data_IF_017416848465
#
_entry.id   IF_017416848465
#
_cell.length_a   1.000
_cell.length_b   1.000
_cell.length_c   1.000
_cell.angle_alpha   90.00
_cell.angle_beta   90.00
_cell.angle_gamma   90.00
#
_symmetry.space_group_name_H-M   'P 1'
#
loop_
_entity.id
_entity.type
_entity.pdbx_description
1 polymer ?
#
# COMPACT_ATOMS: atom_id res chain seq x y z
N UNK A 1 -23.16 -54.22 -69.27
CA UNK A 1 -22.13 -54.26 -67.78
C UNK A 1 -21.97 -52.45 -67.62
N UNK A 2 -22.55 -52.46 -66.40
CA UNK A 2 -22.56 -51.44 -65.04
C UNK A 2 -21.37 -50.94 -65.01
N UNK A 3 -21.10 -49.69 -65.34
CA UNK A 3 -20.20 -48.71 -63.64
C UNK A 3 -20.33 -47.08 -64.18
N UNK A 4 -21.58 -46.08 -64.04
CA UNK A 4 -21.02 -45.64 -63.00
C UNK A 4 -19.77 -44.35 -63.61
N UNK A 5 -20.20 -43.18 -63.46
CA UNK A 5 -20.26 -42.00 -62.54
C UNK A 5 -20.35 -40.70 -63.68
N UNK A 6 -21.42 -39.94 -62.74
CA UNK A 6 -21.87 -38.54 -62.95
C UNK A 6 -20.48 -37.53 -62.65
N UNK A 7 -19.99 -36.62 -63.17
CA UNK A 7 -20.16 -34.68 -62.51
C UNK A 7 -21.03 -34.01 -63.19
N UNK A 8 -21.93 -33.94 -63.30
CA UNK A 8 -22.53 -32.37 -63.68
C UNK A 8 -22.29 -31.98 -62.70
N UNK A 9 -21.48 -29.87 -63.20
CA UNK A 9 -21.25 -28.92 -62.50
C UNK A 9 -22.36 -28.89 -61.25
N UNK A 10 -22.08 -28.32 -60.53
CA UNK A 10 -23.25 -28.09 -58.88
C UNK A 10 -22.46 -26.57 -58.52
N UNK A 11 -22.37 -25.09 -58.72
CA UNK A 11 -21.37 -24.43 -57.94
C UNK A 11 -22.63 -23.90 -56.45
N UNK A 12 -21.48 -24.45 -55.94
CA UNK A 12 -21.90 -23.76 -54.26
C UNK A 12 -21.55 -22.84 -53.47
N UNK A 13 -22.44 -21.95 -54.18
CA UNK A 13 -22.93 -20.61 -52.71
C UNK A 13 -22.52 -21.00 -51.61
N UNK A 14 -21.56 -21.18 -50.80
CA UNK A 14 -20.96 -20.79 -49.45
C UNK A 14 -20.21 -20.28 -48.41
N UNK A 15 -20.62 -19.00 -48.82
CA UNK A 15 -20.25 -17.61 -48.29
C UNK A 15 -20.88 -17.92 -46.77
N UNK A 16 -20.70 -18.22 -45.96
CA UNK A 16 -21.11 -18.72 -44.97
C UNK A 16 -20.24 -18.80 -43.64
N UNK A 17 -20.40 -17.86 -42.94
CA UNK A 17 -19.93 -17.37 -41.36
C UNK A 17 -18.87 -18.20 -41.16
N UNK A 18 -17.55 -17.38 -40.96
CA UNK A 18 -17.17 -18.01 -39.72
C UNK A 18 -17.20 -16.78 -38.84
N UNK A 19 -17.95 -17.34 -37.72
CA UNK A 19 -18.07 -15.97 -36.14
C UNK A 19 -16.18 -15.37 -36.13
N UNK A 20 -16.53 -14.11 -36.27
CA UNK A 20 -15.26 -13.35 -35.78
C UNK A 20 -15.73 -13.68 -34.09
N UNK A 21 -14.63 -14.99 -34.07
CA UNK A 21 -14.25 -14.69 -32.74
C UNK A 21 -13.56 -13.42 -31.87
N UNK A 22 -14.50 -12.49 -31.60
CA UNK A 22 -14.02 -11.37 -30.83
C UNK A 22 -13.58 -11.63 -29.83
N UNK A 23 -12.25 -11.34 -29.59
CA UNK A 23 -11.62 -12.06 -28.37
C UNK A 23 -12.56 -11.70 -27.32
N UNK A 24 -13.11 -12.56 -26.83
CA UNK A 24 -13.73 -12.52 -25.46
C UNK A 24 -12.94 -11.33 -24.39
N UNK A 25 -13.35 -10.12 -24.20
CA UNK A 25 -12.44 -9.76 -22.90
C UNK A 25 -12.86 -10.41 -21.94
N UNK A 26 -12.23 -10.45 -20.22
CA UNK A 26 -12.33 -11.03 -19.59
C UNK A 26 -13.97 -10.60 -19.53
N UNK A 27 -15.05 -11.21 -18.73
CA UNK A 27 -15.87 -10.98 -18.19
C UNK A 27 -15.89 -9.74 -17.57
N UNK A 28 -16.47 -8.39 -17.84
CA UNK A 28 -16.52 -7.26 -16.57
C UNK A 28 -17.22 -7.76 -15.19
N UNK A 29 -18.27 -8.43 -15.18
CA UNK A 29 -18.83 -8.94 -13.90
C UNK A 29 -17.29 -9.09 -12.99
N UNK A 30 -17.56 -8.42 -11.77
CA UNK A 30 -16.58 -8.67 -10.35
C UNK A 30 -16.64 -9.71 -10.42
N UNK A 31 -15.98 -10.21 -9.99
CA UNK A 31 -15.29 -11.90 -10.12
C UNK A 31 -15.18 -11.40 -7.92
N UNK A 32 -16.51 -12.19 -7.33
CA UNK A 32 -16.49 -12.55 -6.16
C UNK A 32 -15.48 -13.08 -5.31
N UNK A 33 -14.82 -12.44 -4.46
CA UNK A 33 -13.81 -12.74 -3.49
C UNK A 33 -14.07 -14.27 -3.24
N UNK A 34 -14.81 -15.00 -3.28
CA UNK A 34 -15.19 -16.70 -2.62
C UNK A 34 -14.80 -17.45 -4.18
N UNK A 35 -15.19 -16.68 -4.65
CA UNK A 35 -14.99 -17.38 -6.41
C UNK A 35 -13.23 -17.44 -6.64
N UNK A 36 -12.55 -16.25 -6.56
CA UNK A 36 -11.22 -15.61 -6.56
C UNK A 36 -10.34 -16.30 -5.79
N UNK A 37 -10.43 -16.50 -4.39
CA UNK A 37 -10.15 -17.40 -3.31
C UNK A 37 -10.02 -19.08 -3.74
N UNK A 38 -11.30 -19.72 -4.38
CA UNK A 38 -11.52 -21.32 -4.78
C UNK A 38 -10.63 -21.27 -6.01
N UNK A 39 -10.37 -20.50 -6.84
CA UNK A 39 -9.52 -20.91 -8.33
C UNK A 39 -8.09 -20.47 -7.39
N UNK A 40 -7.78 -19.75 -6.87
CA UNK A 40 -6.33 -19.73 -6.25
C UNK A 40 -5.90 -20.80 -5.50
N UNK A 41 -6.71 -21.31 -4.92
CA UNK A 41 -6.26 -22.48 -3.77
C UNK A 41 -6.45 -23.63 -4.40
N UNK A 42 -7.37 -24.04 -5.87
CA UNK A 42 -6.97 -24.90 -7.03
C UNK A 42 -6.00 -24.76 -7.68
N UNK A 43 -5.74 -23.55 -7.89
CA UNK A 43 -4.19 -23.65 -8.57
C UNK A 43 -3.22 -24.00 -7.94
N UNK A 44 -2.97 -22.99 -6.75
CA UNK A 44 -2.01 -23.63 -5.90
C UNK A 44 -1.87 -25.26 -5.51
N UNK A 45 -2.95 -25.88 -5.05
CA UNK A 45 -3.15 -27.18 -4.95
C UNK A 45 -1.82 -27.84 -5.78
N UNK A 46 -2.49 -27.67 -6.85
CA UNK A 46 -1.78 -28.13 -8.10
C UNK A 46 -0.60 -27.88 -8.65
N UNK A 47 0.48 -26.64 -8.00
CA UNK A 47 1.16 -26.46 -8.46
C UNK A 47 2.50 -26.74 -7.10
N UNK A 48 1.32 -27.08 -5.84
CA UNK A 48 2.33 -26.94 -4.64
C UNK A 48 2.47 -28.24 -4.33
N UNK A 49 1.74 -29.32 -5.18
CA UNK A 49 0.96 -30.50 -4.61
C UNK A 49 1.16 -30.71 -3.32
N UNK A 50 0.60 -29.82 -2.56
CA UNK A 50 0.30 -30.02 -1.38
C UNK A 50 -1.17 -28.54 -0.40
N UNK A 51 -1.90 -29.70 -0.21
CA UNK A 51 -3.19 -29.69 -0.45
C UNK A 51 -3.26 -28.21 0.87
N UNK A 52 -2.71 -28.65 2.02
CA UNK A 52 -2.75 -27.82 3.22
C UNK A 52 -1.86 -26.39 3.03
N UNK A 53 -0.94 -26.76 2.25
CA UNK A 53 0.39 -25.60 2.43
C UNK A 53 -0.72 -25.02 1.59
N UNK A 54 -1.45 -25.02 0.08
CA UNK A 54 -2.22 -24.21 -0.51
C UNK A 54 -3.15 -23.37 -0.08
N UNK A 55 -3.80 -24.07 1.04
CA UNK A 55 -4.89 -23.65 2.15
C UNK A 55 -3.98 -22.05 2.29
N UNK A 56 -3.36 -22.51 3.27
CA UNK A 56 -2.79 -21.09 4.00
C UNK A 56 -1.98 -20.45 2.96
N UNK A 57 -1.16 -20.55 2.10
CA UNK A 57 -0.86 -19.67 1.02
C UNK A 57 -1.53 -18.71 0.30
N UNK A 58 -3.05 -19.03 -0.33
CA UNK A 58 -3.88 -18.85 -1.13
C UNK A 58 -4.59 -17.43 0.18
N UNK A 59 -4.71 -18.19 1.11
CA UNK A 59 -5.21 -16.98 2.01
C UNK A 59 -4.21 -15.40 2.36
N UNK A 60 -2.94 -16.10 2.16
CA UNK A 60 -1.73 -15.52 2.62
C UNK A 60 -1.78 -13.61 1.19
N UNK A 61 -1.70 -14.58 0.36
CA UNK A 61 -1.45 -14.15 -1.07
C UNK A 61 -2.90 -13.29 -1.33
N UNK A 62 -4.13 -13.85 -1.03
CA UNK A 62 -5.15 -12.99 -1.16
C UNK A 62 -5.36 -11.59 -0.33
N UNK A 63 -5.00 -11.89 0.70
CA UNK A 63 -5.18 -10.54 1.72
C UNK A 63 -4.14 -9.47 1.52
N UNK A 64 -2.91 -9.90 1.33
CA UNK A 64 -1.68 -8.93 0.68
C UNK A 64 -2.20 -8.67 -0.66
N UNK A 65 -2.66 -9.11 -1.80
CA UNK A 65 -2.93 -8.40 -2.80
C UNK A 65 -4.60 -7.93 -3.04
N UNK A 66 -5.42 -8.26 -2.13
CA UNK A 66 -6.46 -7.60 -2.21
C UNK A 66 -6.96 -6.68 -1.44
N UNK A 67 -6.68 -6.59 -0.05
CA UNK A 67 -6.86 -5.87 1.19
C UNK A 67 -5.86 -4.92 1.63
N UNK A 68 -6.33 -3.45 0.82
CA UNK A 68 -5.21 -2.48 0.89
C UNK A 68 -5.82 -1.22 1.56
N UNK A 69 -7.11 -1.28 2.14
CA UNK A 69 -8.00 -0.81 2.61
C UNK A 69 -7.50 -0.43 4.24
N UNK A 70 -6.50 -0.26 4.83
CA UNK A 70 -6.27 0.38 6.01
C UNK A 70 -7.83 0.02 7.16
N UNK A 71 -7.28 -0.27 8.37
CA UNK A 71 -8.02 -0.11 9.17
C UNK A 71 -8.53 1.89 9.95
N UNK A 72 -9.64 2.39 9.95
CA UNK A 72 -10.32 3.62 10.35
C UNK A 72 -10.52 3.55 11.51
N UNK A 73 -10.49 4.95 12.33
CA UNK A 73 -10.51 5.43 13.42
C UNK A 73 -11.34 6.58 13.37
N UNK A 74 -12.15 7.05 14.19
CA UNK A 74 -13.21 8.30 14.70
C UNK A 74 -12.00 9.46 14.67
N UNK A 75 -12.68 10.56 14.38
CA UNK A 75 -11.75 11.84 14.61
C UNK A 75 -12.18 12.22 15.74
N UNK A 76 -12.95 12.15 16.47
CA UNK A 76 -13.19 12.20 17.94
C UNK A 76 -12.39 10.90 18.61
N UNK A 77 -12.04 9.69 18.58
CA UNK A 77 -11.12 9.25 19.37
C UNK A 77 -9.81 9.42 19.38
N UNK A 78 -8.71 10.44 18.34
CA UNK A 78 -7.62 10.29 17.61
C UNK A 78 -7.46 10.58 19.43
N UNK A 79 -6.08 10.38 19.83
CA UNK A 79 -5.30 11.00 20.61
C UNK A 79 -4.02 11.76 20.58
N UNK A 80 -3.06 11.17 19.31
CA UNK A 80 -2.06 11.36 18.40
C UNK A 80 -2.11 11.55 17.01
N UNK A 81 -1.77 12.58 15.95
CA UNK A 81 -1.61 12.17 14.60
C UNK A 81 -0.06 11.94 14.44
N UNK A 82 -0.27 11.00 13.47
CA UNK A 82 1.04 10.15 13.17
C UNK A 82 1.39 10.30 11.33
N UNK A 83 2.06 11.42 11.28
CA UNK A 83 2.44 12.10 9.85
C UNK A 83 3.65 11.41 9.52
N UNK A 84 3.94 10.85 8.15
CA UNK A 84 4.30 10.11 7.79
C UNK A 84 4.68 10.56 6.31
N UNK A 85 6.14 10.77 5.77
CA UNK A 85 6.23 11.66 4.64
C UNK A 85 6.61 10.47 3.45
N UNK A 86 5.90 11.09 2.36
CA UNK A 86 6.32 10.10 1.06
C UNK A 86 7.65 10.91 -0.10
N UNK A 87 8.70 9.83 0.38
CA UNK A 87 9.67 10.31 -0.61
C UNK A 87 10.01 12.16 -0.43
N UNK A 88 11.31 12.25 -0.92
CA UNK A 88 11.26 13.99 -0.69
C UNK A 88 12.52 14.27 -1.95
N UNK A 89 12.15 15.45 -2.24
CA UNK A 89 13.03 16.19 -3.23
C UNK A 89 14.66 16.66 -2.83
N UNK A 90 15.79 16.58 -3.60
CA UNK A 90 17.30 17.00 -3.54
C UNK A 90 17.09 18.05 -2.59
N UNK A 91 17.88 18.28 -1.58
CA UNK A 91 18.14 19.78 -0.77
C UNK A 91 19.22 20.08 -2.10
N UNK A 92 19.61 21.68 -1.21
CA UNK A 92 21.04 21.93 -1.89
C UNK A 92 22.30 21.15 -1.32
N UNK A 93 23.30 20.77 -1.85
CA UNK A 93 24.18 19.89 -1.96
C UNK A 93 24.91 20.28 -0.42
N UNK A 94 25.15 19.02 0.26
CA UNK A 94 24.85 19.05 1.82
C UNK A 94 23.86 19.30 2.59
N UNK A 95 22.48 19.86 1.98
CA UNK A 95 21.59 20.14 2.88
C UNK A 95 20.92 18.67 3.07
N UNK A 96 20.06 18.80 4.08
CA UNK A 96 18.90 17.94 4.02
C UNK A 96 18.15 17.83 3.10
N UNK A 97 17.34 16.46 2.66
CA UNK A 97 16.14 16.42 1.61
C UNK A 97 15.01 17.82 2.04
N UNK A 98 14.63 18.26 1.28
CA UNK A 98 13.24 19.08 0.76
C UNK A 98 11.71 18.39 0.65
N UNK A 99 10.81 18.87 1.54
CA UNK A 99 9.69 18.56 0.83
C UNK A 99 9.57 18.50 -0.70
N UNK A 100 8.93 17.93 -1.37
CA UNK A 100 8.16 18.16 -2.62
C UNK A 100 6.52 17.85 -2.06
N UNK A 101 5.42 18.21 -3.26
CA UNK A 101 4.34 18.46 -3.69
C UNK A 101 3.40 17.26 -3.07
N UNK A 102 3.85 16.21 -3.02
CA UNK A 102 3.25 15.75 -2.35
C UNK A 102 3.27 15.31 -0.75
N UNK A 103 4.36 15.95 0.22
CA UNK A 103 4.50 16.03 1.52
C UNK A 103 3.78 17.61 1.52
N UNK A 104 3.70 18.47 1.19
CA UNK A 104 2.44 19.69 1.10
C UNK A 104 1.14 18.75 1.11
N UNK A 105 1.10 18.14 0.36
CA UNK A 105 -0.44 17.37 0.71
C UNK A 105 -0.74 17.09 1.59
N UNK A 106 0.48 16.06 2.07
CA UNK A 106 0.07 15.10 3.30
C UNK A 106 -0.18 16.20 4.58
N UNK A 107 0.61 17.17 4.16
CA UNK A 107 0.62 18.41 5.57
C UNK A 107 -0.50 18.95 5.38
N UNK A 108 -1.05 19.65 4.12
CA UNK A 108 -2.43 20.41 4.10
C UNK A 108 -3.75 19.53 4.83
N UNK A 109 -3.77 17.87 4.55
CA UNK A 109 -4.21 16.64 5.11
C UNK A 109 -4.35 16.69 6.85
N UNK A 110 -2.68 16.82 7.56
CA UNK A 110 -2.75 16.98 8.90
C UNK A 110 -3.11 18.36 9.40
N UNK A 111 -3.38 19.23 8.85
CA UNK A 111 -3.73 20.17 8.51
C UNK A 111 -4.77 20.12 9.04
N UNK A 112 -6.06 19.66 7.85
CA UNK A 112 -7.19 19.55 7.96
C UNK A 112 -7.32 19.00 9.08
N UNK A 113 -7.21 17.65 9.51
CA UNK A 113 -7.01 16.74 10.82
C UNK A 113 -7.51 17.61 12.06
N UNK A 114 -5.99 18.19 12.27
CA UNK A 114 -5.63 18.88 13.24
C UNK A 114 -7.09 20.20 14.27
N UNK A 115 -7.45 20.88 12.60
CA UNK A 115 -8.51 21.49 12.78
C UNK A 115 -9.90 20.79 13.30
N UNK A 116 -9.98 19.56 13.63
CA UNK A 116 -10.75 18.71 13.98
C UNK A 116 -10.64 18.14 15.71
N UNK A 117 -9.55 17.69 15.64
CA UNK A 117 -9.00 17.34 16.83
C UNK A 117 -7.86 17.97 16.92
N UNK A 118 -7.86 18.08 18.96
CA UNK A 118 -6.72 18.78 19.31
C UNK A 118 -5.60 17.81 19.79
N UNK A 119 -4.78 17.16 19.24
CA UNK A 119 -4.18 15.66 19.53
C UNK A 119 -2.35 16.52 19.09
N UNK A 120 -1.50 16.38 19.46
CA UNK A 120 -0.36 16.40 19.19
C UNK A 120 0.17 15.37 18.07
N UNK A 121 1.58 16.12 17.23
CA UNK A 121 1.79 15.40 15.89
C UNK A 121 3.09 15.20 16.38
N UNK A 122 2.93 13.95 15.41
CA UNK A 122 4.59 13.78 15.61
C UNK A 122 4.64 13.18 13.52
N UNK A 123 5.45 13.93 13.17
CA UNK A 123 5.18 14.19 11.68
C UNK A 123 6.80 13.83 11.20
N UNK A 124 7.04 13.56 10.62
CA UNK A 124 8.20 13.45 9.52
C UNK A 124 8.73 14.97 9.09
N UNK A 125 10.32 15.27 9.11
CA UNK A 125 10.82 16.29 8.85
C UNK A 125 10.27 17.21 7.60
N UNK A 126 9.61 16.57 6.63
CA UNK A 126 9.60 16.88 5.19
C UNK A 126 8.15 17.32 5.27
N UNK A 127 7.03 16.68 6.05
CA UNK A 127 5.64 17.30 6.47
C UNK A 127 6.25 18.35 7.60
N UNK A 128 6.44 18.16 8.71
CA UNK A 128 6.99 18.74 9.85
C UNK A 128 7.06 20.24 9.35
N UNK A 129 8.23 20.30 8.10
CA UNK A 129 8.64 21.68 7.66
C UNK A 129 7.55 22.44 7.13
N UNK A 130 6.65 21.70 6.03
CA UNK A 130 5.59 22.49 5.24
C UNK A 130 4.69 22.93 6.08
N UNK A 131 4.04 22.37 7.72
CA UNK A 131 3.09 22.75 8.26
C UNK A 131 3.98 23.67 9.26
N UNK A 132 5.31 23.81 10.01
CA UNK A 132 5.60 25.40 9.99
C UNK A 132 6.23 26.21 8.77
N UNK A 133 6.38 26.31 8.13
CA UNK A 133 6.42 27.30 7.00
C UNK A 133 5.16 27.55 6.12
N UNK A 134 3.87 26.61 5.82
CA UNK A 134 3.05 26.99 5.00
C UNK A 134 1.95 27.76 6.06
N UNK A 135 1.93 27.07 7.33
CA UNK A 135 0.66 27.01 8.28
C UNK A 135 1.03 27.85 9.72
N UNK A 136 2.23 27.91 9.64
CA UNK A 136 3.28 28.19 11.53
C UNK A 136 2.61 27.16 11.89
N UNK A 137 2.36 26.40 12.08
CA UNK A 137 2.03 25.17 13.24
C UNK A 137 3.22 24.67 13.53
N UNK A 138 3.66 25.00 14.79
CA UNK A 138 4.88 24.56 15.65
C UNK A 138 4.52 24.04 16.85
N UNK A 139 3.43 24.61 17.62
CA UNK A 139 2.76 23.53 18.54
C UNK A 139 2.17 23.01 18.92
N UNK A 140 2.66 21.93 20.06
CA UNK A 140 2.50 20.39 19.27
C UNK A 140 2.88 19.65 18.29
N UNK A 141 3.71 20.20 17.53
CA UNK A 141 4.30 19.20 16.54
C UNK A 141 5.94 18.71 17.02
N UNK A 142 5.71 17.71 16.72
CA UNK A 142 7.50 17.23 17.14
C UNK A 142 7.59 16.24 15.81
N UNK A 143 8.89 17.32 15.21
CA UNK A 143 9.44 16.70 14.37
C UNK A 143 10.64 15.03 14.53
N UNK A 144 9.95 14.70 13.59
CA UNK A 144 10.59 13.30 13.29
C UNK A 144 11.95 13.15 12.39
N UNK A 145 12.96 12.72 12.60
CA UNK A 145 14.15 13.03 11.46
C UNK A 145 13.89 11.54 10.71
N UNK A 146 14.30 11.96 9.07
CA UNK A 146 13.98 10.46 8.40
C UNK A 146 14.97 10.00 8.72
N UNK A 147 15.07 8.46 9.47
CA UNK A 147 16.28 7.72 9.20
C UNK A 147 16.89 7.28 7.92
N UNK A 148 18.25 7.38 8.35
CA UNK A 148 18.99 6.68 7.02
C UNK A 148 18.81 5.58 6.61
N UNK A 149 18.24 5.04 4.90
CA UNK A 149 17.78 4.36 4.65
C UNK A 149 19.13 2.87 4.89
N UNK A 150 18.79 1.97 5.34
CA UNK A 150 19.60 0.74 5.68
C UNK A 150 19.65 0.43 4.60
N UNK A 151 21.38 0.58 4.45
CA UNK A 151 22.30 -0.66 2.95
C UNK A 151 21.37 -1.83 2.57
N UNK A 152 20.75 -1.58 0.99
CA UNK A 152 20.24 -3.11 0.65
C UNK A 152 18.67 -2.80 0.11
N UNK A 153 18.09 -1.60 1.28
CA UNK A 153 16.41 -1.78 1.07
C UNK A 153 16.07 -0.79 0.03
N UNK A 154 15.54 -1.84 -0.76
CA UNK A 154 15.08 -0.88 -2.44
C UNK A 154 14.07 -0.22 -2.25
N UNK A 155 12.97 0.07 -0.76
CA UNK A 155 11.92 0.99 -0.51
C UNK A 155 11.98 1.53 1.14
N UNK A 156 11.90 2.36 1.60
CA UNK A 156 12.00 3.03 2.57
C UNK A 156 10.70 2.80 2.90
N UNK A 157 10.25 1.68 4.27
CA UNK A 157 9.55 1.58 5.43
C UNK A 157 9.29 2.64 6.58
N UNK A 158 7.96 2.72 7.00
CA UNK A 158 7.81 3.53 7.36
C UNK A 158 8.06 3.30 9.25
N UNK A 159 9.03 1.99 9.46
CA UNK A 159 9.77 1.02 10.47
C UNK A 159 10.86 2.53 11.36
N UNK A 160 11.49 3.00 10.79
CA UNK A 160 12.43 3.58 11.33
C UNK A 160 11.76 4.69 11.85
N UNK A 161 10.25 5.36 10.97
CA UNK A 161 10.33 6.93 11.55
C UNK A 161 9.01 5.82 12.65
N UNK A 162 8.23 5.00 12.14
CA UNK A 162 7.73 4.71 14.01
C UNK A 162 8.50 4.46 14.94
N UNK A 163 9.60 3.52 14.46
CA UNK A 163 10.46 3.66 15.87
C UNK A 163 11.08 4.74 16.43
N UNK A 164 10.80 5.99 15.93
CA UNK A 164 11.80 6.77 16.69
C UNK A 164 10.08 8.30 17.43
N UNK A 165 9.23 7.72 16.98
CA UNK A 165 7.89 8.19 17.15
C UNK A 165 7.51 7.41 18.56
N UNK A 166 7.94 6.04 18.66
CA UNK A 166 7.71 5.61 19.97
C UNK A 166 8.89 5.80 20.84
N UNK A 167 10.00 5.65 20.39
CA UNK A 167 11.10 6.54 21.23
C UNK A 167 10.48 7.60 21.94
N UNK A 168 10.15 8.34 21.16
CA UNK A 168 9.92 10.39 21.22
C UNK A 168 8.46 10.21 22.41
N UNK A 169 8.04 9.30 22.43
CA UNK A 169 6.73 9.06 22.98
C UNK A 169 7.32 8.43 24.48
N UNK A 170 8.29 7.63 24.83
CA UNK A 170 8.70 6.32 25.84
C UNK A 170 7.99 5.14 25.73
N UNK A 171 6.88 5.00 25.14
CA UNK A 171 6.14 3.78 24.75
C UNK A 171 4.95 4.18 23.62
N UNK A 172 4.97 3.13 22.99
CA UNK A 172 3.02 2.88 22.07
C UNK A 172 2.58 3.27 23.03
N UNK A 173 2.28 2.91 23.84
CA UNK A 173 0.81 3.08 24.99
C UNK A 173 0.75 4.18 25.24
N UNK A 174 1.57 5.56 25.70
CA UNK A 174 1.56 6.64 25.32
C UNK A 174 1.02 7.19 24.62
N UNK A 175 1.05 6.78 23.14
CA UNK A 175 0.48 7.87 22.03
C UNK A 175 -1.13 7.83 21.81
N UNK A 176 -1.88 6.63 22.88
CA UNK A 176 -3.13 6.13 22.43
C UNK A 176 -3.71 6.01 21.74
N UNK A 177 -4.81 5.86 20.61
CA UNK A 177 -5.58 6.16 19.64
C UNK A 177 -4.75 6.72 19.14
N UNK A 178 -4.30 6.28 17.25
CA UNK A 178 -3.41 7.13 16.70
C UNK A 178 -3.84 7.74 15.24
N UNK A 179 -3.93 8.62 14.53
CA UNK A 179 -4.45 8.72 12.97
C UNK A 179 -3.08 9.00 12.72
N UNK A 180 -2.98 7.97 11.30
CA UNK A 180 -2.07 7.89 10.51
C UNK A 180 -2.68 8.91 9.42
N UNK A 181 -1.57 9.47 8.61
CA UNK A 181 -2.08 10.48 7.74
C UNK A 181 -0.89 10.46 6.75
N UNK A 182 -0.86 9.93 5.54
CA UNK A 182 0.48 10.17 4.63
C UNK A 182 -0.19 9.62 3.29
N UNK A 183 0.77 8.99 2.37
CA UNK A 183 -0.02 8.49 0.90
C UNK A 183 -0.67 7.75 1.04
N UNK A 184 -1.72 7.82 0.21
CA UNK A 184 -2.84 6.79 0.14
C UNK A 184 -2.75 4.63 0.03
N UNK A 185 -1.54 5.28 -0.92
CA UNK A 185 -0.98 3.78 -1.83
C UNK A 185 -0.19 3.05 -0.13
N UNK A 186 0.42 3.85 0.37
CA UNK A 186 1.54 4.06 1.90
C UNK A 186 0.59 3.54 3.10
N UNK A 187 -0.28 3.82 3.37
CA UNK A 187 -1.45 3.77 4.27
C UNK A 187 -1.43 1.99 4.80
N UNK A 188 -1.39 1.18 4.17
CA UNK A 188 -1.89 -0.18 4.55
C UNK A 188 -0.68 -0.13 5.54
N UNK A 189 0.68 -0.10 4.96
CA UNK A 189 1.55 -0.73 5.63
C UNK A 189 2.58 0.67 6.34
N UNK A 190 1.99 1.75 6.47
CA UNK A 190 2.12 2.77 7.36
C UNK A 190 1.78 2.41 8.62
N UNK A 191 0.07 1.61 8.83
CA UNK A 191 -0.47 1.48 9.58
C UNK A 191 -0.36 -0.23 10.61
N UNK A 192 -0.02 -0.97 9.58
CA UNK A 192 0.60 -2.59 9.77
C UNK A 192 2.42 -2.18 10.85
N UNK A 193 2.58 -1.51 10.00
CA UNK A 193 4.00 -1.31 10.96
C UNK A 193 4.33 -0.47 12.32
N UNK A 194 3.28 0.41 12.32
CA UNK A 194 2.79 1.00 13.53
C UNK A 194 1.76 0.13 14.21
N UNK A 195 1.35 -0.95 14.09
CA UNK A 195 0.56 -1.49 14.78
C UNK A 195 1.50 -2.95 15.56
N UNK A 196 2.67 -3.40 14.94
CA UNK A 196 3.63 -4.21 14.88
C UNK A 196 4.43 -4.22 15.87
N UNK A 197 4.44 -2.09 16.02
CA UNK A 197 5.45 -1.71 17.01
C UNK A 197 4.52 -1.21 18.42
N UNK A 198 3.39 -1.96 18.20
CA UNK A 198 2.86 -1.47 19.50
C UNK A 198 1.56 -0.90 19.63
N UNK A 199 1.48 0.15 18.94
CA UNK A 199 0.55 1.45 18.43
C UNK A 199 -0.73 1.15 17.61
N UNK A 200 -1.65 1.85 18.56
CA UNK A 200 -3.30 1.46 18.53
C UNK A 200 -3.40 2.76 16.65
N UNK A 201 -2.60 2.03 15.30
CA UNK A 201 -3.01 2.92 14.29
C UNK A 201 -3.67 2.81 13.46
N UNK A 202 -4.56 3.34 13.56
CA UNK A 202 -5.22 3.82 11.87
C UNK A 202 -5.63 4.65 11.34
N UNK A 203 -6.23 4.88 9.99
CA UNK A 203 -6.86 6.05 9.14
C UNK A 203 -7.43 7.35 9.51
N UNK A 204 -7.53 8.53 9.58
CA UNK A 204 -8.93 8.99 10.28
C UNK A 204 -10.03 8.94 8.89
N UNK A 205 -11.56 8.64 10.23
CA UNK A 205 -12.50 8.18 9.17
C UNK A 205 -12.62 9.49 8.62
N UNK A 206 -13.38 9.55 7.24
CA UNK A 206 -13.96 11.11 6.43
C UNK A 206 -12.74 11.73 6.18
N UNK A 207 -11.57 11.30 6.25
CA UNK A 207 -10.55 11.83 5.75
C UNK A 207 -9.73 11.52 4.24
N UNK A 208 -9.64 12.17 3.20
CA UNK A 208 -9.03 11.90 2.27
C UNK A 208 -7.54 11.79 1.92
N UNK A 209 -6.77 10.84 2.17
CA UNK A 209 -5.07 10.97 1.80
C UNK A 209 -5.22 11.31 0.33
N UNK A 210 -3.66 11.74 0.41
CA UNK A 210 -3.08 12.31 -0.84
C UNK A 210 -2.83 11.12 -1.88
N UNK A 211 -3.40 11.08 -3.19
CA UNK A 211 -2.85 9.89 -4.03
C UNK A 211 -1.91 10.36 -5.41
N UNK A 212 -1.75 11.52 -5.24
CA UNK A 212 -0.29 12.34 -6.67
C UNK A 212 0.50 11.35 -6.33
N UNK A 213 1.76 11.62 -7.27
CA UNK A 213 2.94 11.15 -7.20
C UNK A 213 3.93 12.10 -7.49
N UNK A 214 5.19 12.19 -7.14
CA UNK A 214 6.25 13.50 -7.43
C UNK A 214 7.35 12.68 -8.58
N UNK A 215 6.74 13.04 -9.71
CA UNK A 215 8.06 12.37 -10.99
C UNK A 215 9.30 13.14 -10.32
N UNK A 216 9.58 13.96 -9.76
CA UNK A 216 10.81 14.78 -9.42
C UNK A 216 11.36 14.60 -7.87
N UNK A 217 10.96 13.46 -7.64
CA UNK A 217 11.35 13.14 -6.37
C UNK A 217 12.75 12.36 -6.41
N UNK A 218 13.39 12.45 -5.28
CA UNK A 218 14.55 11.88 -4.88
C UNK A 218 14.92 10.35 -5.60
N UNK A 219 13.85 9.59 -4.66
CA UNK A 219 13.55 7.90 -4.87
C UNK A 219 13.19 7.55 -5.93
N UNK A 220 13.44 7.05 -6.58
CA UNK A 220 13.20 6.39 -8.12
C UNK A 220 11.75 5.95 -8.15
N UNK A 221 12.10 4.66 -6.72
CA UNK A 221 10.80 3.80 -6.58
C UNK A 221 9.69 4.69 -6.11
N UNK A 222 9.07 5.93 -5.91
CA UNK A 222 8.10 7.07 -5.12
C UNK A 222 7.82 7.72 -6.26
N UNK A 223 8.58 7.75 -7.30
CA UNK A 223 7.98 8.65 -8.87
C UNK A 223 6.96 8.42 -9.20
N UNK A 224 6.62 6.97 -9.32
CA UNK A 224 5.33 6.41 -9.87
C UNK A 224 4.56 4.90 -9.21
N UNK A 225 3.37 5.39 -9.30
CA UNK A 225 2.16 4.35 -8.76
C UNK A 225 2.55 2.78 -8.77
N UNK A 226 2.78 2.18 -10.16
CA UNK A 226 3.04 0.77 -10.26
C UNK A 226 3.99 0.16 -10.37
N UNK A 227 5.15 1.38 -9.79
CA UNK A 227 6.81 0.86 -9.55
C UNK A 227 6.41 1.03 -7.78
N UNK A 228 5.97 1.80 -7.31
CA UNK A 228 5.19 1.77 -5.82
C UNK A 228 4.86 0.91 -5.04
N UNK A 229 3.44 0.15 -6.01
CA UNK A 229 2.60 -0.78 -5.95
C UNK A 229 3.30 -2.08 -5.18
N UNK A 230 4.33 -2.45 -6.62
CA UNK A 230 4.69 -3.33 -6.86
C UNK A 230 5.59 -3.70 -5.60
N UNK A 231 6.51 -2.59 -5.41
CA UNK A 231 7.48 -2.89 -4.24
C UNK A 231 6.86 -3.29 -3.07
N UNK A 232 5.87 -2.61 -2.98
CA UNK A 232 5.18 -2.76 -1.64
C UNK A 232 4.63 -3.67 -0.88
N UNK A 233 3.77 -4.69 -2.28
CA UNK A 233 3.55 -5.75 -2.19
C UNK A 233 4.57 -6.81 -1.60
N UNK A 234 6.12 -6.32 -2.51
CA UNK A 234 6.61 -7.37 -2.13
C UNK A 234 7.71 -7.51 -0.92
N UNK A 235 7.56 -5.81 -0.04
CA UNK A 235 7.88 -5.61 1.13
C UNK A 235 6.73 -5.98 2.09
N UNK A 236 5.22 -6.12 2.07
CA UNK A 236 4.21 -6.59 3.08
C UNK A 236 4.25 -8.18 2.89
N UNK A 237 4.72 -8.77 1.48
CA UNK A 237 4.96 -10.51 1.76
C UNK A 237 6.08 -10.70 2.73
N UNK A 238 7.17 -9.78 2.61
CA UNK A 238 8.26 -10.09 3.44
C UNK A 238 8.15 -9.94 4.94
N UNK A 239 7.36 -9.01 5.51
CA UNK A 239 7.12 -8.45 6.64
C UNK A 239 6.11 -9.83 7.22
N UNK A 240 5.37 -9.95 6.36
CA UNK A 240 4.40 -11.15 6.82
C UNK A 240 4.98 -12.71 6.93
N UNK A 241 5.91 -12.89 6.37
CA UNK A 241 6.74 -13.66 6.36
C UNK A 241 7.89 -14.13 7.76
N UNK A 242 8.00 -12.67 8.29
CA UNK A 242 8.85 -12.86 9.33
C UNK A 242 7.28 -13.34 10.29
N UNK A 243 6.31 -11.99 10.39
CA UNK A 243 5.37 -12.64 11.43
C UNK A 243 4.81 -14.10 11.53
N UNK A 244 4.64 -15.04 10.47
CA UNK A 244 4.51 -16.45 10.52
C UNK A 244 5.48 -16.89 11.21
N UNK A 245 6.92 -16.16 10.50
CA UNK A 245 8.04 -17.24 11.41
C UNK A 245 7.88 -17.36 13.00
N UNK A 246 7.75 -15.75 13.28
CA UNK A 246 8.20 -15.78 14.99
C UNK A 246 6.85 -15.77 15.66
N UNK A 247 5.86 -16.55 15.19
CA UNK A 247 4.59 -17.09 15.63
C UNK A 247 5.01 -18.69 15.93
N UNK A 248 5.58 -18.92 14.73
CA UNK A 248 5.39 -20.85 14.95
C UNK A 248 7.01 -20.66 15.97
N UNK A 249 7.96 -19.77 15.80
CA UNK A 249 9.12 -20.20 16.37
C UNK A 249 9.17 -18.53 17.14
N UNK A 250 8.63 -18.35 18.37
CA UNK A 250 9.19 -17.17 19.35
C UNK A 250 10.42 -17.19 20.05
N UNK A 251 11.32 -17.82 20.32
CA UNK A 251 12.73 -18.59 20.85
C UNK A 251 13.36 -18.48 19.98
N UNK A 252 13.09 -18.70 18.60
CA UNK A 252 14.20 -18.78 17.52
C UNK A 252 14.78 -20.09 16.88
#
# INVERSE_FOLDING_TARGET
>A
MTTRRHFLASTSLLAASCPSVVPAFASDAPVSDAQLQRQMLGKLTNELNDRATAIDEAGYLFDTFFSWTPPTVDTTGINTIAAFSFGSRAGAPGSAPVPGPVNEAIADTVFQLRQKVAAPIFAQQEVASVLASKYGLTAGVTSIVTPAIATGGLIPTPDGVVAAIVKQAGSAAALGKIGVVTHADQASIAVRVSTTAGMQAAVPAGLTLPLLYDSSGQMPALRRRDLYLMSNLGVQLGMLRLELINREYPNG
#
